data_IF_931852316280
#
_entry.id   IF_931852316280
#
_cell.length_a   1.000
_cell.length_b   1.000
_cell.length_c   1.000
_cell.angle_alpha   90.00
_cell.angle_beta   90.00
_cell.angle_gamma   90.00
#
_symmetry.space_group_name_H-M   'P 1'
#
loop_
_entity.id
_entity.type
_entity.pdbx_description
1 polymer ?
#
# COMPACT_ATOMS: atom_id res chain seq x y z
N UNK A 1 -8.45 10.55 0.70
CA UNK A 1 -7.87 10.92 -0.13
C UNK A 1 -8.97 9.76 -1.75
N UNK A 2 -9.89 10.98 -2.13
CA UNK A 2 -10.76 10.20 -3.52
C UNK A 2 -10.26 9.54 -4.50
N UNK A 3 -11.01 8.81 -4.83
CA UNK A 3 -10.14 7.65 -5.90
C UNK A 3 -10.73 7.62 -6.99
N UNK A 4 -11.99 8.29 -7.38
CA UNK A 4 -12.86 8.84 -8.79
C UNK A 4 -14.23 9.58 -8.17
N UNK A 5 -14.53 10.52 -8.69
CA UNK A 5 -15.52 11.60 -8.95
C UNK A 5 -16.31 11.32 -10.05
N UNK A 6 -17.56 10.76 -10.53
CA UNK A 6 -18.59 10.40 -11.31
C UNK A 6 -19.52 11.47 -11.13
N UNK A 7 -20.09 12.05 -12.17
CA UNK A 7 -21.54 13.35 -12.24
C UNK A 7 -22.20 12.37 -13.07
N UNK A 8 -23.30 12.51 -12.81
CA UNK A 8 -24.39 11.50 -13.72
C UNK A 8 -25.61 12.71 -13.47
N UNK A 9 -26.40 12.70 -14.89
CA UNK A 9 -27.49 13.39 -14.94
C UNK A 9 -28.19 12.72 -15.29
N UNK A 10 -29.65 12.68 -14.46
CA UNK A 10 -30.87 12.04 -14.03
C UNK A 10 -31.68 12.46 -14.83
N UNK A 11 -32.55 11.97 -15.68
CA UNK A 11 -33.77 12.59 -16.93
C UNK A 11 -35.14 13.39 -15.84
N UNK A 12 -35.03 12.70 -14.35
CA UNK A 12 -35.89 12.64 -13.31
C UNK A 12 -35.31 13.18 -12.14
N UNK A 13 -35.74 14.20 -11.26
CA UNK A 13 -35.13 15.13 -10.12
C UNK A 13 -35.63 13.98 -8.95
N UNK A 14 -34.96 13.46 -8.52
CA UNK A 14 -35.44 12.11 -7.32
C UNK A 14 -34.73 13.03 -6.20
N UNK A 15 -35.25 12.63 -5.03
CA UNK A 15 -35.06 13.38 -3.43
C UNK A 15 -33.99 11.97 -3.23
N UNK A 16 -32.91 12.92 -2.46
CA UNK A 16 -32.38 11.41 -1.80
C UNK A 16 -32.96 10.47 -0.67
N UNK A 17 -34.18 10.65 -0.47
CA UNK A 17 -34.69 9.20 0.45
C UNK A 17 -35.16 8.57 -0.69
N UNK A 18 -35.37 8.60 -2.33
CA UNK A 18 -36.05 7.58 -2.93
C UNK A 18 -34.87 6.79 -3.36
N UNK A 19 -33.49 7.40 -3.68
CA UNK A 19 -32.21 7.01 -3.70
C UNK A 19 -31.73 6.04 -2.69
N UNK A 20 -32.25 6.30 -1.76
CA UNK A 20 -31.76 5.76 -0.03
C UNK A 20 -32.40 4.50 -0.28
N UNK A 21 -34.00 4.10 -0.53
CA UNK A 21 -34.81 3.30 -0.35
C UNK A 21 -33.96 2.93 -1.55
N UNK A 22 -34.30 2.52 -2.92
CA UNK A 22 -33.88 1.86 -3.76
C UNK A 22 -32.30 1.08 -3.93
N UNK A 23 -31.54 2.12 -3.35
CA UNK A 23 -30.06 1.48 -3.01
C UNK A 23 -30.17 0.52 -1.59
N UNK A 24 -30.59 0.72 -0.65
CA UNK A 24 -31.24 -0.24 0.68
C UNK A 24 -31.77 -1.40 0.20
N UNK A 25 -32.74 -1.02 -0.60
CA UNK A 25 -33.38 -2.39 -1.31
C UNK A 25 -32.93 -3.44 -2.57
N UNK A 26 -32.10 -3.14 -3.16
CA UNK A 26 -30.84 -3.38 -4.18
C UNK A 26 -29.71 -3.87 -3.56
N UNK A 27 -29.22 -3.45 -2.78
CA UNK A 27 -27.41 -3.72 -1.96
C UNK A 27 -27.41 -4.88 -0.94
N UNK A 28 -28.73 -5.98 -0.93
CA UNK A 28 -28.63 -6.80 0.11
C UNK A 28 -28.14 -7.48 -0.09
N UNK A 29 -26.67 -7.66 -0.79
CA UNK A 29 -25.05 -8.34 -1.06
C UNK A 29 -24.32 -7.96 0.28
N UNK A 30 -23.35 -9.20 0.92
CA UNK A 30 -22.67 -9.23 1.85
C UNK A 30 -21.21 -8.61 1.55
N UNK A 31 -21.27 -7.48 0.90
CA UNK A 31 -20.45 -6.50 0.60
C UNK A 31 -20.75 -5.50 1.28
N UNK A 32 -21.78 -5.13 1.54
CA UNK A 32 -22.13 -3.98 2.04
C UNK A 32 -22.04 -3.82 3.38
N UNK A 33 -20.88 -3.39 3.91
CA UNK A 33 -21.33 -3.07 5.52
C UNK A 33 -22.34 -2.18 6.27
N UNK A 34 -22.89 -1.19 5.76
CA UNK A 34 -24.03 -0.42 5.65
C UNK A 34 -23.96 1.03 4.63
N UNK A 35 -25.56 1.34 4.99
CA UNK A 35 -25.99 2.18 4.74
C UNK A 35 -26.34 3.61 5.47
N UNK A 36 -25.96 4.37 4.59
CA UNK A 36 -26.58 5.67 5.96
C UNK A 36 -26.96 6.98 4.83
N UNK A 37 -28.25 7.36 5.40
CA UNK A 37 -28.15 8.71 4.66
C UNK A 37 -28.15 9.67 5.82
N UNK A 38 -27.80 10.35 5.03
CA UNK A 38 -27.49 12.33 5.92
C UNK A 38 -28.22 12.97 5.07
N UNK A 39 -29.27 13.28 6.05
CA UNK A 39 -30.39 14.29 5.54
C UNK A 39 -30.20 15.62 5.34
N UNK A 40 -28.95 16.08 6.01
CA UNK A 40 -28.46 17.72 5.85
C UNK A 40 -28.28 18.05 4.76
N UNK A 41 -27.54 16.86 4.10
CA UNK A 41 -26.92 17.32 2.86
C UNK A 41 -27.42 16.38 1.49
N UNK A 42 -28.11 15.99 1.88
CA UNK A 42 -29.18 14.90 0.71
C UNK A 42 -28.29 13.73 0.41
N UNK A 43 -27.66 13.46 0.84
CA UNK A 43 -26.60 12.14 0.58
C UNK A 43 -26.18 10.90 1.57
N UNK A 44 -26.15 10.12 0.63
CA UNK A 44 -26.38 8.83 0.93
C UNK A 44 -24.98 7.88 0.96
N UNK A 45 -24.49 7.56 2.43
CA UNK A 45 -22.86 7.16 2.42
C UNK A 45 -23.50 5.79 2.44
N UNK A 46 -22.36 4.76 1.30
CA UNK A 46 -22.28 3.07 0.90
C UNK A 46 -21.08 2.87 1.97
N UNK A 47 -20.78 2.34 2.68
CA UNK A 47 -19.76 1.69 3.36
C UNK A 47 -19.98 -0.07 2.97
N UNK A 48 -18.17 -0.29 1.94
CA UNK A 48 -18.02 -1.50 1.62
C UNK A 48 -16.94 -1.71 2.27
N UNK A 49 -16.23 -2.92 2.33
CA UNK A 49 -14.99 -3.73 3.00
C UNK A 49 -13.94 -2.80 2.38
N UNK A 50 -13.58 -2.43 1.40
CA UNK A 50 -12.58 -1.70 1.00
C UNK A 50 -12.68 -0.33 0.87
N UNK A 51 -14.07 -0.29 0.18
CA UNK A 51 -14.33 1.42 -0.63
C UNK A 51 -15.63 2.27 -0.01
N UNK A 52 -15.88 3.09 0.50
CA UNK A 52 -17.07 3.96 0.87
C UNK A 52 -16.95 4.58 0.02
N UNK A 53 -18.84 4.62 -0.47
CA UNK A 53 -19.40 5.32 -2.04
C UNK A 53 -20.45 6.27 -1.16
N UNK A 54 -20.19 7.37 -1.80
CA UNK A 54 -20.73 8.72 -1.14
C UNK A 54 -21.65 9.27 -2.32
N UNK A 55 -22.62 9.05 -2.37
CA UNK A 55 -23.75 9.63 -3.58
C UNK A 55 -24.46 11.07 -2.96
N UNK A 56 -23.78 11.93 -3.20
CA UNK A 56 -24.52 13.41 -3.47
C UNK A 56 -25.93 13.70 -4.57
N UNK A 57 -27.06 14.14 -3.83
CA UNK A 57 -28.07 14.35 -4.91
C UNK A 57 -28.12 15.62 -4.62
N UNK A 58 -28.28 16.57 -5.86
CA UNK A 58 -28.59 17.31 -5.82
C UNK A 58 -29.51 18.54 -7.32
N UNK A 59 -30.77 17.95 -7.39
CA UNK A 59 -31.58 18.22 -8.63
C UNK A 59 -31.62 17.18 -9.16
N UNK A 60 -31.40 17.19 -10.77
CA UNK A 60 -31.04 16.40 -11.70
C UNK A 60 -29.38 15.81 -12.16
N UNK A 61 -28.78 16.29 -10.76
CA UNK A 61 -27.58 15.63 -10.51
C UNK A 61 -27.36 14.27 -9.83
N UNK A 62 -26.35 13.47 -10.23
CA UNK A 62 -25.93 12.49 -8.87
C UNK A 62 -24.64 12.27 -8.98
N UNK A 63 -23.80 12.92 -7.79
CA UNK A 63 -22.30 12.78 -7.60
C UNK A 63 -22.07 11.28 -6.67
N UNK A 64 -21.34 10.59 -7.38
CA UNK A 64 -20.85 9.39 -6.91
C UNK A 64 -19.55 9.85 -6.39
N UNK A 65 -18.80 9.76 -5.19
CA UNK A 65 -17.32 9.49 -4.85
C UNK A 65 -17.27 8.53 -4.17
N UNK A 66 -15.99 8.30 -4.79
CA UNK A 66 -15.70 6.90 -4.27
C UNK A 66 -14.10 6.85 -3.15
N UNK A 67 -14.34 7.18 -2.03
CA UNK A 67 -12.80 7.17 -1.34
C UNK A 67 -12.97 5.68 -1.06
N UNK A 68 -11.60 5.29 -0.12
CA UNK A 68 -11.17 4.14 0.48
C UNK A 68 -11.12 4.41 1.60
N UNK A 69 -11.39 3.09 2.00
CA UNK A 69 -11.59 2.85 2.99
C UNK A 69 -10.42 2.83 4.24
N UNK A 70 -10.73 3.75 5.46
CA UNK A 70 -9.70 4.39 5.42
C UNK A 70 -8.87 3.10 6.69
N UNK A 71 -9.56 2.32 7.11
CA UNK A 71 -8.97 1.39 7.98
C UNK A 71 -8.24 0.04 6.76
N UNK A 72 -8.22 -0.21 5.26
CA UNK A 72 -7.46 -1.36 4.86
C UNK A 72 -6.18 -0.31 4.24
N UNK A 73 -6.80 0.85 4.11
CA UNK A 73 -5.16 1.62 3.69
C UNK A 73 -4.50 2.02 4.67
N UNK A 74 -4.63 2.08 5.82
CA UNK A 74 -3.75 2.07 6.86
C UNK A 74 -3.18 0.77 7.44
N UNK A 75 -3.44 -1.13 7.22
CA UNK A 75 -3.26 -2.15 7.07
C UNK A 75 -2.06 -1.77 5.82
N UNK A 76 -2.65 -1.44 4.44
CA UNK A 76 -1.70 -1.69 3.21
C UNK A 76 -0.35 -0.83 3.92
N UNK A 77 -0.63 0.12 4.25
CA UNK A 77 0.58 0.99 4.68
C UNK A 77 1.87 0.60 6.02
N UNK A 78 0.83 0.04 6.82
CA UNK A 78 1.88 -0.95 7.77
C UNK A 78 2.43 -1.99 7.76
N UNK A 79 1.95 -2.77 6.39
CA UNK A 79 2.99 -3.82 5.37
C UNK A 79 4.10 -3.23 4.72
N UNK A 80 3.70 -2.35 4.05
CA UNK A 80 4.82 -1.47 3.22
C UNK A 80 6.29 -1.15 4.51
N UNK A 81 5.74 -0.40 5.48
CA UNK A 81 6.26 -0.35 6.46
C UNK A 81 7.57 -1.66 7.59
N UNK A 82 6.40 -2.30 7.41
CA UNK A 82 7.01 -3.92 8.17
C UNK A 82 8.18 -3.91 6.99
N UNK A 83 7.55 -4.31 5.93
CA UNK A 83 8.35 -5.05 4.56
C UNK A 83 9.66 -4.09 3.90
N UNK A 84 9.78 -2.99 4.52
CA UNK A 84 11.23 -2.18 4.91
C UNK A 84 11.42 -2.28 5.51
N UNK A 85 11.21 -2.53 6.94
CA UNK A 85 12.22 -2.41 8.57
C UNK A 85 12.64 -3.77 8.94
N UNK A 86 12.26 -5.29 7.33
CA UNK A 86 12.54 -6.23 7.60
C UNK A 86 13.73 -6.58 6.66
N UNK A 87 13.78 -5.80 5.68
CA UNK A 87 14.95 -5.69 4.48
C UNK A 87 16.02 -4.78 4.71
N UNK A 88 15.79 -3.89 5.07
CA UNK A 88 16.83 -3.08 5.23
C UNK A 88 18.43 -3.32 6.59
N UNK A 89 18.16 -4.31 8.06
CA UNK A 89 18.46 -4.70 8.30
C UNK A 89 19.28 -6.14 7.55
N UNK A 90 18.72 -6.78 6.78
CA UNK A 90 19.25 -8.06 5.84
C UNK A 90 20.19 -7.54 5.00
N UNK A 91 19.89 -6.58 4.50
CA UNK A 91 20.65 -5.44 3.61
C UNK A 91 22.01 -5.20 3.80
N UNK A 92 22.53 -4.80 5.48
CA UNK A 92 23.20 -4.27 6.35
C UNK A 92 24.44 -5.51 6.68
N UNK A 93 23.62 -6.59 6.79
CA UNK A 93 24.04 -7.82 7.22
C UNK A 93 25.02 -8.75 6.06
N UNK A 94 24.45 -8.50 5.11
CA UNK A 94 24.86 -8.86 3.73
C UNK A 94 25.98 -7.71 3.21
N UNK A 95 25.71 -6.39 3.79
CA UNK A 95 27.11 -5.69 3.09
C UNK A 95 28.22 -5.85 4.00
N UNK A 96 28.01 -6.33 5.43
CA UNK A 96 29.34 -6.60 6.25
C UNK A 96 29.51 -7.46 6.02
N UNK A 97 29.19 -8.66 5.54
CA UNK A 97 29.87 -10.21 4.97
C UNK A 97 30.50 -10.03 3.69
N UNK A 98 30.34 -8.88 3.17
CA UNK A 98 31.03 -8.71 1.52
C UNK A 98 32.04 -7.57 1.83
N UNK A 99 31.91 -6.98 3.04
CA UNK A 99 33.41 -5.76 2.83
C UNK A 99 34.50 -7.20 4.14
N UNK A 100 33.80 -7.81 4.95
CA UNK A 100 34.45 -8.61 5.54
C UNK A 100 34.93 -10.01 4.46
N UNK A 101 34.76 -10.18 3.70
CA UNK A 101 35.42 -11.10 2.62
C UNK A 101 36.31 -10.35 1.68
N UNK A 102 35.71 -9.00 1.33
CA UNK A 102 37.11 -8.39 0.82
C UNK A 102 37.82 -8.17 1.32
N UNK A 103 38.29 -8.10 2.55
CA UNK A 103 39.51 -8.02 3.38
C UNK A 103 39.95 -8.87 3.67
N UNK A 104 39.61 -10.04 4.06
CA UNK A 104 40.00 -11.72 4.08
C UNK A 104 40.87 -11.69 3.06
N UNK A 105 40.18 -11.68 1.64
CA UNK A 105 40.53 -11.78 0.75
C UNK A 105 41.92 -11.23 0.35
N UNK A 106 41.98 -9.42 0.70
CA UNK A 106 43.12 -8.91 0.69
C UNK A 106 44.80 -9.54 1.32
N UNK A 107 43.93 -9.29 2.85
CA UNK A 107 44.98 -10.03 3.52
C UNK A 107 45.46 -11.65 3.25
N UNK A 108 44.50 -12.55 2.52
CA UNK A 108 44.91 -13.78 2.14
C UNK A 108 46.15 -13.16 1.09
N UNK A 109 46.13 -12.48 0.06
CA UNK A 109 46.86 -12.36 -0.69
C UNK A 109 48.18 -11.84 -0.28
N UNK A 110 48.02 -10.66 0.69
CA UNK A 110 49.46 -10.17 1.43
C UNK A 110 49.85 -11.89 1.90
N UNK A 111 49.19 -12.41 2.51
CA UNK A 111 50.18 -13.95 3.44
C UNK A 111 50.91 -14.20 2.20
N UNK A 112 50.08 -15.19 0.87
CA UNK A 112 50.79 -15.61 -0.05
C UNK A 112 51.62 -14.64 -1.10
N UNK A 113 51.41 -13.52 -1.00
CA UNK A 113 52.93 -13.13 -1.28
C UNK A 113 54.13 -12.91 -0.37
N UNK A 114 54.06 -12.83 1.33
CA UNK A 114 54.77 -13.18 1.83
C UNK A 114 55.46 -14.77 1.98
N UNK A 115 54.78 -15.74 1.81
CA UNK A 115 54.85 -17.13 1.93
C UNK A 115 55.84 -17.08 0.65
N UNK A 116 55.75 -16.63 -0.89
CA UNK A 116 55.89 -16.80 -1.98
C UNK A 116 57.77 -16.16 -2.05
N UNK A 117 57.68 -15.02 -1.17
CA UNK A 117 58.91 -13.96 -1.28
C UNK A 117 59.86 -14.99 0.17
N UNK A 118 59.33 -15.72 0.91
CA UNK A 118 59.96 -16.71 1.82
C UNK A 118 60.74 -17.97 0.79
N UNK A 119 59.92 -18.44 -0.41
CA UNK A 119 60.01 -19.57 -0.95
C UNK A 119 61.34 -19.65 -1.93
N UNK A 120 61.78 -18.41 -2.58
CA UNK A 120 62.61 -17.56 -3.30
C UNK A 120 64.00 -17.85 -2.11
N UNK A 121 63.97 -17.82 -1.16
CA UNK A 121 65.27 -17.62 -0.13
C UNK A 121 65.92 -19.04 0.21
N UNK A 122 65.06 -20.23 -0.31
CA UNK A 122 65.39 -21.66 0.15
C UNK A 122 66.40 -22.24 -0.86
N UNK A 123 66.01 -22.05 -2.22
CA UNK A 123 66.71 -22.35 -3.32
C UNK A 123 68.36 -22.43 -3.76
N UNK A 124 68.78 -22.09 -3.06
CA UNK A 124 70.59 -21.92 -3.04
C UNK A 124 70.96 -22.67 -1.83
N UNK A 125 70.99 -23.45 -0.91
CA UNK A 125 71.76 -23.94 -0.32
C UNK A 125 72.12 -25.32 -0.80
#
# INVERSE_FOLDING_TARGET
MAIGDREYIISKSLKGEEVYEILKSQLKTTKVDGINYDHNFERVEISANYCKYIVTISGNKLKISTKWNNKWLYIGLALLITSYFLILPLAGIIALIILTHSEQKEIRSLIYQILNIGDLGNVNE
#
